data_IF_374594341056
#
_entry.id   IF_374594341056
#
_cell.length_a   1.000
_cell.length_b   1.000
_cell.length_c   1.000
_cell.angle_alpha   90.00
_cell.angle_beta   90.00
_cell.angle_gamma   90.00
#
_symmetry.space_group_name_H-M   'P 1'
#
loop_
_entity.id
_entity.type
_entity.pdbx_description
1 polymer ?
#
# COMPACT_ATOMS: atom_id res chain seq x y z
N UNK A 1 26.57 16.00 -6.24
CA UNK A 1 26.27 14.77 -5.07
C UNK A 1 25.76 13.44 -5.42
N UNK A 2 26.71 12.53 -5.19
CA UNK A 2 26.25 11.62 -6.37
C UNK A 2 24.84 10.75 -5.12
N UNK A 3 23.77 10.22 -5.64
CA UNK A 3 22.72 10.34 -5.12
C UNK A 3 22.72 8.83 -4.67
N UNK A 4 23.62 7.89 -4.30
CA UNK A 4 24.01 6.87 -3.62
C UNK A 4 24.57 7.49 -2.23
N UNK A 5 25.32 8.25 -2.15
CA UNK A 5 25.72 9.44 -1.02
C UNK A 5 24.62 9.84 -0.31
N UNK A 6 23.47 10.63 -0.91
CA UNK A 6 22.38 11.39 -0.32
C UNK A 6 21.32 10.07 0.48
N UNK A 7 21.21 9.05 -0.15
CA UNK A 7 20.40 8.07 -0.26
C UNK A 7 20.85 7.50 1.38
N UNK A 8 22.34 7.24 1.66
CA UNK A 8 23.44 6.53 2.55
C UNK A 8 23.27 6.99 3.77
N UNK A 9 23.26 8.57 3.83
CA UNK A 9 23.12 9.68 4.67
C UNK A 9 21.70 9.72 5.22
N UNK A 10 21.06 9.40 4.40
CA UNK A 10 19.63 9.49 5.07
C UNK A 10 18.86 8.14 5.44
N UNK A 11 19.69 7.37 5.12
CA UNK A 11 19.14 5.79 5.32
C UNK A 11 18.48 5.08 6.44
N UNK A 12 18.42 6.10 7.34
CA UNK A 12 18.30 5.82 9.07
C UNK A 12 16.58 5.97 8.95
N UNK A 13 16.18 7.61 8.09
CA UNK A 13 15.08 7.84 8.03
C UNK A 13 13.96 7.36 6.93
N UNK A 14 14.46 6.86 5.68
CA UNK A 14 14.40 5.97 4.58
C UNK A 14 13.84 4.82 5.06
N UNK A 15 14.18 4.20 5.54
CA UNK A 15 14.28 2.72 6.45
C UNK A 15 13.03 2.64 7.05
N UNK A 16 12.92 3.88 8.10
CA UNK A 16 11.51 4.11 8.93
C UNK A 16 10.67 4.63 7.94
N UNK A 17 10.79 5.28 7.05
CA UNK A 17 9.51 5.91 6.09
C UNK A 17 9.40 4.40 5.30
N UNK A 18 10.02 3.09 4.92
CA UNK A 18 9.77 2.14 4.14
C UNK A 18 8.81 1.20 5.13
N UNK A 19 9.09 1.25 6.23
CA UNK A 19 8.66 0.38 7.44
C UNK A 19 7.34 0.82 7.79
N UNK A 20 7.06 2.19 8.08
CA UNK A 20 5.94 2.75 7.72
C UNK A 20 4.51 2.28 6.56
N UNK A 21 5.77 2.64 5.08
CA UNK A 21 4.52 2.24 4.04
C UNK A 21 4.26 1.01 4.17
N UNK A 22 5.75 -0.26 4.61
CA UNK A 22 4.94 -1.43 4.40
C UNK A 22 3.77 -2.21 5.47
N UNK A 23 4.13 -1.14 6.54
CA UNK A 23 3.39 -1.48 7.34
C UNK A 23 1.94 -1.19 7.22
N UNK A 24 1.63 0.01 6.77
CA UNK A 24 1.17 0.57 6.22
C UNK A 24 -0.21 -0.54 4.90
N UNK A 25 0.65 -1.31 4.09
CA UNK A 25 0.36 -1.87 2.99
C UNK A 25 -0.22 -3.25 3.37
N UNK A 26 -0.13 -3.41 4.70
CA UNK A 26 -0.16 -4.79 5.47
C UNK A 26 -1.51 -4.42 7.08
N UNK A 27 -1.12 -3.64 7.87
CA UNK A 27 -2.13 -3.25 8.58
C UNK A 27 -3.40 -2.90 8.41
N UNK A 28 -3.23 -1.87 7.46
CA UNK A 28 -4.98 -1.01 7.11
C UNK A 28 -5.97 -2.44 5.83
N UNK A 29 -5.36 -3.32 5.10
CA UNK A 29 -5.63 -4.17 4.91
C UNK A 29 -6.24 -5.08 5.66
N UNK A 30 -5.90 -5.54 6.66
CA UNK A 30 -6.13 -6.42 7.62
C UNK A 30 -6.91 -5.93 8.48
N UNK A 31 -7.42 -4.66 8.90
CA UNK A 31 -7.96 -4.03 9.58
C UNK A 31 -9.37 -3.96 8.89
N UNK A 32 -9.52 -3.25 7.76
CA UNK A 32 -10.54 -3.63 6.76
C UNK A 32 -11.01 -4.64 6.55
N UNK A 33 -10.60 -6.05 6.75
CA UNK A 33 -11.25 -7.05 6.48
C UNK A 33 -11.57 -7.43 8.18
N UNK A 34 -10.84 -7.32 8.88
CA UNK A 34 -11.86 -7.58 10.20
C UNK A 34 -12.87 -6.69 10.55
N UNK A 35 -13.23 -5.57 10.29
CA UNK A 35 -14.33 -4.65 10.32
C UNK A 35 -15.19 -5.14 9.43
N UNK A 36 -14.68 -5.47 8.56
CA UNK A 36 -16.13 -5.79 7.07
C UNK A 36 -16.14 -6.90 7.36
N UNK A 37 -15.36 -8.37 8.09
CA UNK A 37 -16.17 -9.79 8.62
C UNK A 37 -17.40 -9.12 9.96
N UNK A 38 -17.02 -8.40 10.60
CA UNK A 38 -17.85 -8.31 11.84
C UNK A 38 -19.22 -7.71 11.10
N UNK A 39 -19.02 -7.05 10.24
CA UNK A 39 -20.13 -6.02 9.76
C UNK A 39 -21.28 -6.64 8.50
N UNK A 40 -20.52 -7.83 8.25
CA UNK A 40 -20.99 -8.83 7.67
C UNK A 40 -22.08 -10.04 8.87
N UNK A 41 -21.36 -10.39 9.28
CA UNK A 41 -21.15 -11.23 10.46
C UNK A 41 -22.09 -10.63 11.39
N UNK A 42 -23.00 -9.72 11.57
CA UNK A 42 -24.12 -8.93 12.17
C UNK A 42 -25.47 -9.17 11.63
N UNK A 43 -25.08 -8.75 10.02
CA UNK A 43 -26.05 -8.70 9.13
C UNK A 43 -26.21 -10.19 9.01
N UNK A 44 -25.65 -11.14 8.64
CA UNK A 44 -25.91 -12.74 8.53
C UNK A 44 -27.06 -13.19 9.90
N UNK A 45 -26.13 -12.66 11.07
CA UNK A 45 -27.53 -13.22 12.05
C UNK A 45 -28.70 -12.05 12.43
N UNK A 46 -28.52 -10.62 11.46
CA UNK A 46 -30.04 -10.37 11.41
C UNK A 46 -30.93 -11.27 10.44
N UNK A 47 -30.77 -12.14 10.08
CA UNK A 47 -31.52 -12.82 9.16
C UNK A 47 -32.69 -11.79 7.71
N UNK A 48 -31.96 -10.59 7.28
CA UNK A 48 -32.47 -9.99 6.55
C UNK A 48 -31.41 -9.89 5.09
N UNK A 49 -32.24 -10.84 4.28
CA UNK A 49 -31.47 -10.48 3.00
C UNK A 49 -31.00 -9.61 2.18
N UNK A 50 -31.85 -8.39 2.32
CA UNK A 50 -31.53 -7.08 1.56
C UNK A 50 -30.00 -6.44 2.69
N UNK A 51 -30.63 -6.77 4.22
CA UNK A 51 -29.35 -6.29 4.95
C UNK A 51 -27.74 -7.07 4.61
N UNK A 52 -27.84 -8.42 4.37
CA UNK A 52 -26.95 -8.92 4.01
C UNK A 52 -25.99 -8.89 2.70
N UNK A 53 -26.96 -8.64 1.36
CA UNK A 53 -26.16 -7.92 0.37
C UNK A 53 -26.03 -6.57 0.32
N UNK A 54 -26.58 -5.49 1.28
CA UNK A 54 -25.87 -4.46 1.62
C UNK A 54 -24.71 -4.14 2.11
N UNK A 55 -24.34 -4.95 3.30
CA UNK A 55 -23.10 -5.15 4.00
C UNK A 55 -22.29 -6.08 3.58
N UNK A 56 -21.90 -7.18 2.51
CA UNK A 56 -21.34 -7.76 1.78
C UNK A 56 -21.20 -6.23 0.74
N UNK A 57 -22.08 -5.98 0.01
CA UNK A 57 -21.39 -4.62 -1.18
C UNK A 57 -20.91 -3.78 -0.13
N UNK A 58 -20.43 -3.53 0.97
CA UNK A 58 -20.12 -2.97 1.30
C UNK A 58 -18.36 -3.04 1.63
N UNK A 59 -18.75 -4.30 2.06
CA UNK A 59 -17.09 -5.40 2.11
C UNK A 59 -16.58 -5.51 1.35
N UNK A 60 -17.26 -5.73 -0.04
CA UNK A 60 -16.40 -5.94 -1.22
C UNK A 60 -15.70 -4.53 -1.90
N UNK A 61 -16.72 -3.17 -1.78
CA UNK A 61 -15.92 -2.20 -1.97
C UNK A 61 -14.16 -1.54 -0.88
N UNK A 62 -14.90 -2.07 0.51
CA UNK A 62 -13.56 -2.14 1.23
C UNK A 62 -12.49 -3.15 0.96
N UNK A 63 -12.45 -4.26 0.14
CA UNK A 63 -11.72 -5.20 -0.31
C UNK A 63 -11.04 -4.75 -1.25
N UNK A 64 -12.02 -4.15 -2.29
CA UNK A 64 -11.36 -3.48 -3.51
C UNK A 64 -10.41 -2.10 -3.03
N UNK A 65 -10.75 -1.42 -2.36
CA UNK A 65 -9.99 -0.40 -1.21
C UNK A 65 -8.87 -1.04 -0.47
N UNK A 66 -8.64 -2.10 -0.03
CA UNK A 66 -7.68 -2.53 0.25
C UNK A 66 -6.47 -3.06 -0.72
N UNK A 67 -7.07 -3.78 -1.79
CA UNK A 67 -6.32 -4.11 -2.99
C UNK A 67 -5.57 -2.68 -3.18
N UNK A 68 -6.05 -1.85 -3.78
CA UNK A 68 -6.07 -0.74 -4.25
C UNK A 68 -4.53 0.26 -3.35
N UNK A 69 -4.86 0.01 -2.21
CA UNK A 69 -3.93 0.75 -1.20
C UNK A 69 -2.59 -0.30 -1.12
N UNK A 70 -3.13 -1.47 -1.18
CA UNK A 70 -1.81 -2.58 -1.27
C UNK A 70 -0.98 -2.11 -2.49
N UNK A 71 -1.44 -2.16 -3.88
CA UNK A 71 -0.55 -1.76 -4.76
C UNK A 71 0.19 -0.07 -5.16
N UNK A 72 -0.93 0.11 -4.73
CA UNK A 72 -0.76 1.77 -4.94
C UNK A 72 1.01 2.12 -4.66
N UNK A 73 2.24 1.85 -3.42
CA UNK A 73 3.39 2.06 -3.44
C UNK A 73 4.19 1.14 -4.27
N UNK A 74 3.27 0.23 -4.55
CA UNK A 74 4.25 -0.79 -6.15
C UNK A 74 4.41 -0.21 -7.25
N UNK A 75 3.02 0.26 -7.66
CA UNK A 75 3.01 1.13 -8.65
C UNK A 75 3.94 2.43 -8.88
N UNK A 76 3.89 3.11 -7.38
CA UNK A 76 4.62 4.22 -7.65
C UNK A 76 6.44 3.75 -8.14
N UNK A 77 6.96 2.59 -7.39
CA UNK A 77 7.90 2.32 -7.41
C UNK A 77 8.08 1.86 -9.02
N UNK A 78 7.38 0.82 -9.25
CA UNK A 78 7.25 0.76 -10.88
C UNK A 78 7.76 1.79 -12.02
N UNK A 79 6.21 2.97 -11.48
CA UNK A 79 6.83 3.96 -12.86
C UNK A 79 7.48 4.50 -12.69
N UNK A 80 8.37 4.82 -11.40
CA UNK A 80 9.62 5.87 -11.20
C UNK A 80 10.65 4.59 -11.73
N UNK A 81 10.67 3.15 -11.16
CA UNK A 81 11.87 2.58 -11.68
C UNK A 81 11.80 2.18 -13.35
N UNK A 82 10.60 2.71 -13.96
CA UNK A 82 10.57 2.48 -15.58
C UNK A 82 11.55 3.65 -15.88
N UNK A 83 11.04 4.94 -15.42
CA UNK A 83 11.45 6.35 -15.94
C UNK A 83 13.29 6.18 -15.85
N UNK A 84 13.27 5.74 -14.95
CA UNK A 84 15.07 5.39 -14.43
C UNK A 84 15.10 4.51 -15.38
N UNK A 85 14.82 3.58 -15.92
CA UNK A 85 15.74 2.44 -16.89
C UNK A 85 15.40 2.89 -18.52
N UNK A 86 13.83 4.25 -18.64
CA UNK A 86 14.26 5.36 -19.99
C UNK A 86 15.41 6.39 -20.40
N UNK A 87 16.60 6.76 -19.32
CA UNK A 87 17.29 7.40 -19.32
C UNK A 87 16.82 8.87 -18.73
N UNK A 88 16.02 8.96 -18.24
CA UNK A 88 15.90 10.15 -16.55
C UNK A 88 17.32 10.44 -15.88
N UNK A 89 17.66 11.21 -15.86
CA UNK A 89 18.85 11.74 -14.80
C UNK A 89 18.12 12.12 -13.66
N UNK A 90 17.13 12.66 -13.46
CA UNK A 90 16.92 12.81 -12.37
C UNK A 90 16.22 11.26 -11.26
N UNK A 91 15.88 10.44 -12.12
CA UNK A 91 15.26 9.29 -11.49
C UNK A 91 16.34 8.04 -11.21
N UNK A 92 17.52 8.35 -11.64
CA UNK A 92 18.63 7.45 -11.43
C UNK A 92 19.27 7.35 -10.01
N UNK A 93 18.74 8.53 -9.00
CA UNK A 93 18.72 8.69 -7.72
C UNK A 93 17.56 7.63 -6.81
N UNK A 94 16.41 7.78 -7.44
CA UNK A 94 15.35 6.58 -7.15
C UNK A 94 15.59 5.31 -6.77
N UNK A 95 16.26 4.75 -7.84
CA UNK A 95 16.98 3.56 -7.81
C UNK A 95 17.71 3.00 -6.70
N UNK A 96 18.84 4.24 -5.93
CA UNK A 96 19.46 4.39 -5.15
C UNK A 96 18.66 4.22 -3.77
N UNK A 97 17.48 5.19 -3.39
CA UNK A 97 17.19 5.15 -2.13
C UNK A 97 15.71 4.14 -2.44
N UNK A 98 14.96 3.74 -3.58
CA UNK A 98 13.81 2.69 -3.10
C UNK A 98 14.00 1.34 -2.17
N UNK A 99 15.52 0.36 -2.28
CA UNK A 99 15.75 -0.75 -1.24
C UNK A 99 16.16 -0.35 -0.15
N UNK A 100 15.83 1.15 0.14
CA UNK A 100 15.19 1.77 1.62
C UNK A 100 14.11 1.69 2.10
N UNK A 101 12.97 1.79 1.12
CA UNK A 101 11.96 2.53 1.30
C UNK A 101 11.06 1.29 0.94
N UNK A 102 11.28 -0.14 0.70
CA UNK A 102 11.12 -1.09 0.59
C UNK A 102 10.35 -1.02 -0.97
N UNK A 103 9.85 -0.38 -1.83
CA UNK A 103 8.82 -0.32 -2.79
C UNK A 103 9.60 -1.18 -3.79
#
# INVERSE_FOLDING_TARGET
>A
MDAGTFCGNLQGLLTLIGYVITAFKIVIPMLLIVFGMMDVGKAVVGSKDDEIKKSLKSFAMRAMAAVVIFFIPSIVGLIMSAVANSGGKDAEGWTACKTYLGL
#
